data_IF_335308664153
#
_entry.id   IF_335308664153
#
_cell.length_a   1.000
_cell.length_b   1.000
_cell.length_c   1.000
_cell.angle_alpha   90.00
_cell.angle_beta   90.00
_cell.angle_gamma   90.00
#
_symmetry.space_group_name_H-M   'P 1'
#
loop_
_entity.id
_entity.type
_entity.pdbx_description
1 polymer ?
#
# COMPACT_ATOMS: atom_id res chain seq x y z
N UNK A 1 -5.59 -54.29 -36.27
CA UNK A 1 -5.46 -53.14 -36.22
C UNK A 1 -6.40 -51.95 -35.74
N UNK A 2 -5.93 -51.20 -35.12
CA UNK A 2 -6.64 -50.02 -34.45
C UNK A 2 -7.85 -50.62 -33.06
N UNK A 3 -6.99 -49.89 -31.84
CA UNK A 3 -6.68 -49.01 -31.16
C UNK A 3 -5.98 -48.88 -30.12
N UNK A 4 -4.50 -48.60 -30.09
CA UNK A 4 -4.02 -48.79 -29.11
C UNK A 4 -3.73 -47.01 -28.41
N UNK A 5 -4.01 -46.86 -27.00
CA UNK A 5 -3.38 -46.02 -26.15
C UNK A 5 -2.22 -44.51 -26.30
N UNK A 6 -3.87 -43.55 -27.02
CA UNK A 6 -3.35 -42.35 -26.66
C UNK A 6 -4.17 -41.56 -25.34
N UNK A 7 -4.22 -42.26 -24.06
CA UNK A 7 -4.59 -41.81 -22.83
C UNK A 7 -3.78 -40.79 -22.39
N UNK A 8 -2.32 -40.66 -23.23
CA UNK A 8 -1.23 -39.92 -22.27
C UNK A 8 -0.77 -38.47 -23.19
N UNK A 9 -1.46 -37.76 -23.53
CA UNK A 9 -0.48 -35.94 -23.59
C UNK A 9 -2.05 -34.95 -24.01
N UNK A 10 -3.11 -34.96 -22.77
CA UNK A 10 -3.12 -33.91 -22.41
C UNK A 10 -2.18 -32.77 -21.02
N UNK A 11 -1.38 -33.73 -20.71
CA UNK A 11 -0.66 -33.12 -19.87
C UNK A 11 0.48 -32.56 -20.62
N UNK A 12 0.34 -31.94 -21.87
CA UNK A 12 1.45 -30.45 -22.74
C UNK A 12 0.49 -29.55 -22.57
N UNK A 13 -0.14 -29.07 -21.71
CA UNK A 13 -1.47 -27.72 -21.82
C UNK A 13 -0.74 -26.51 -21.68
N UNK A 14 -0.50 -26.01 -22.70
CA UNK A 14 0.37 -24.64 -23.53
C UNK A 14 1.62 -24.57 -21.97
N UNK A 15 3.05 -24.75 -23.02
CA UNK A 15 4.02 -24.26 -22.22
C UNK A 15 3.95 -23.07 -21.97
N UNK A 16 3.20 -21.87 -22.53
CA UNK A 16 3.36 -20.36 -22.39
C UNK A 16 2.48 -20.09 -21.57
N UNK A 17 1.57 -20.57 -20.73
CA UNK A 17 0.55 -20.48 -19.63
C UNK A 17 1.05 -21.34 -18.34
N UNK A 18 2.10 -22.30 -18.45
CA UNK A 18 2.87 -22.64 -17.49
C UNK A 18 3.71 -21.54 -16.73
N UNK A 19 4.51 -21.58 -17.74
CA UNK A 19 5.72 -20.47 -17.69
C UNK A 19 5.31 -19.11 -16.98
N UNK A 20 4.08 -18.32 -17.39
CA UNK A 20 3.43 -17.37 -17.24
C UNK A 20 2.93 -17.09 -15.51
N UNK A 21 2.41 -18.59 -15.18
CA UNK A 21 1.95 -19.45 -13.69
C UNK A 21 3.11 -19.25 -12.78
N UNK A 22 4.42 -19.35 -13.98
CA UNK A 22 5.38 -19.72 -12.34
C UNK A 22 6.08 -17.62 -12.65
N UNK A 23 6.15 -17.05 -13.32
CA UNK A 23 6.53 -15.78 -13.36
C UNK A 23 5.77 -15.22 -12.46
N UNK A 24 4.52 -14.84 -12.51
CA UNK A 24 3.23 -14.28 -11.34
C UNK A 24 3.48 -14.86 -10.32
N UNK A 25 3.92 -15.88 -9.96
CA UNK A 25 4.08 -16.88 -8.48
C UNK A 25 5.70 -16.56 -8.43
N UNK A 26 6.38 -16.16 -9.10
CA UNK A 26 7.87 -15.52 -8.47
C UNK A 26 7.56 -14.51 -8.13
N UNK A 27 7.13 -13.51 -9.20
CA UNK A 27 7.19 -12.16 -8.74
C UNK A 27 6.41 -11.78 -7.53
N UNK A 28 5.45 -12.81 -7.18
CA UNK A 28 4.41 -12.15 -6.07
C UNK A 28 5.17 -12.62 -5.13
N UNK A 29 6.23 -13.98 -5.16
CA UNK A 29 7.02 -14.30 -3.91
C UNK A 29 7.86 -13.51 -3.22
N UNK A 30 8.52 -13.00 -3.95
CA UNK A 30 9.18 -11.72 -4.24
C UNK A 30 9.17 -10.52 -3.48
N UNK A 31 7.84 -10.35 -3.95
CA UNK A 31 7.01 -9.27 -3.00
C UNK A 31 6.63 -9.57 -1.93
N UNK A 32 5.94 -10.88 -1.76
CA UNK A 32 5.42 -11.11 -0.35
C UNK A 32 5.77 -11.57 0.83
N UNK A 33 7.54 -12.23 0.00
CA UNK A 33 8.52 -12.73 1.10
C UNK A 33 9.35 -12.36 1.02
N UNK A 34 10.26 -12.29 -0.11
CA UNK A 34 11.71 -11.39 -0.04
C UNK A 34 12.05 -10.49 0.29
N UNK A 35 10.93 -9.49 -0.10
CA UNK A 35 10.91 -7.79 -0.16
C UNK A 35 10.83 -7.74 1.69
N UNK A 36 9.78 -8.02 2.82
CA UNK A 36 9.87 -8.05 3.95
C UNK A 36 10.95 -8.43 4.84
N UNK A 37 11.60 -9.38 4.38
CA UNK A 37 12.26 -10.21 4.63
C UNK A 37 13.65 -9.66 4.31
N UNK A 38 13.71 -9.66 3.67
CA UNK A 38 15.49 -9.06 3.03
C UNK A 38 15.76 -7.57 2.42
N UNK A 39 14.39 -6.55 3.24
CA UNK A 39 14.56 -5.13 3.46
C UNK A 39 15.73 -5.08 4.69
N UNK A 40 15.74 -6.09 5.75
CA UNK A 40 16.64 -6.21 6.71
C UNK A 40 17.80 -6.27 6.40
N UNK A 41 18.41 -6.81 5.23
CA UNK A 41 19.56 -6.86 5.31
C UNK A 41 20.40 -5.92 4.31
N UNK A 42 19.64 -5.29 3.56
CA UNK A 42 20.23 -4.04 2.98
C UNK A 42 18.95 -2.71 2.70
N UNK A 43 19.53 -1.40 2.74
CA UNK A 43 19.14 -0.28 2.36
C UNK A 43 18.43 -0.24 1.02
N UNK A 44 19.29 -1.23 0.15
CA UNK A 44 19.02 -1.56 -1.43
C UNK A 44 17.93 -2.09 -2.18
N UNK A 45 18.03 -3.34 -0.89
CA UNK A 45 17.19 -4.42 -1.58
C UNK A 45 15.70 -4.57 -2.05
N UNK A 46 15.07 -3.27 -1.33
CA UNK A 46 13.75 -3.09 -2.13
C UNK A 46 13.36 -2.45 -3.24
N UNK A 47 14.54 -1.41 -3.02
CA UNK A 47 14.79 -0.82 -4.87
C UNK A 47 14.97 -1.22 -5.69
N UNK A 48 15.49 -2.68 -5.58
CA UNK A 48 16.36 -3.67 -7.02
C UNK A 48 14.79 -4.79 -7.12
N UNK A 49 14.71 -5.26 -6.08
CA UNK A 49 13.53 -6.54 -6.14
C UNK A 49 12.20 -6.16 -6.11
N UNK A 50 11.76 -4.87 -6.13
CA UNK A 50 10.18 -4.52 -6.13
C UNK A 50 10.33 -4.27 -7.78
N UNK A 51 10.98 -3.56 -8.34
CA UNK A 51 10.87 -3.35 -10.36
C UNK A 51 11.52 -4.57 -10.87
N UNK A 52 12.04 -5.58 -10.42
CA UNK A 52 12.38 -7.13 -10.81
C UNK A 52 10.97 -8.10 -10.51
N UNK A 53 10.12 -7.81 -9.46
CA UNK A 53 9.12 -8.57 -9.08
C UNK A 53 8.16 -7.99 -10.23
N UNK A 54 7.48 -6.83 -10.70
CA UNK A 54 6.84 -5.89 -11.10
C UNK A 54 6.57 -6.45 -12.94
N UNK A 55 8.23 -6.27 -12.69
CA UNK A 55 8.35 -7.19 -14.28
C UNK A 55 8.03 -8.33 -14.19
N UNK A 56 8.26 -8.97 -13.50
CA UNK A 56 7.76 -10.66 -14.09
C UNK A 56 6.09 -11.02 -14.30
N UNK A 57 6.06 -9.81 -13.16
CA UNK A 57 4.48 -10.31 -13.23
C UNK A 57 3.81 -9.35 -14.19
N UNK A 58 4.25 -8.29 -15.17
CA UNK A 58 3.94 -7.95 -16.40
C UNK A 58 4.06 -8.78 -17.66
N UNK A 59 5.54 -9.68 -17.56
CA UNK A 59 6.16 -10.59 -18.23
C UNK A 59 4.45 -11.59 -18.27
N UNK A 60 4.78 -11.82 -17.03
CA UNK A 60 3.47 -13.16 -16.85
C UNK A 60 2.31 -12.56 -17.45
N UNK A 61 1.74 -11.89 -17.38
CA UNK A 61 0.09 -10.65 -17.97
C UNK A 61 0.19 -11.19 -19.19
N UNK A 62 1.38 -10.47 -20.05
CA UNK A 62 1.79 -10.81 -21.66
C UNK A 62 1.87 -11.91 -22.36
N UNK A 63 2.62 -13.00 -21.44
CA UNK A 63 2.53 -14.34 -21.81
C UNK A 63 1.14 -15.01 -22.06
N UNK A 64 0.19 -14.24 -21.13
CA UNK A 64 -1.30 -15.25 -20.74
C UNK A 64 -2.20 -14.65 -22.43
N UNK A 65 -1.41 -14.03 -23.34
CA UNK A 65 -2.41 -13.91 -24.50
C UNK A 65 -3.08 -12.52 -24.36
N UNK A 66 -3.16 -11.52 -23.74
CA UNK A 66 -3.33 -10.24 -24.23
C UNK A 66 -2.56 -8.90 -23.53
N UNK A 67 -1.69 -8.45 -24.39
CA UNK A 67 -0.70 -7.44 -23.76
C UNK A 67 -1.25 -6.14 -23.60
N UNK A 68 -2.68 -6.31 -24.61
CA UNK A 68 -2.78 -4.61 -24.86
C UNK A 68 -4.26 -4.35 -23.58
N UNK A 69 -4.55 -5.73 -23.42
CA UNK A 69 -4.98 -5.60 -21.94
C UNK A 69 -5.05 -4.44 -20.72
N UNK A 70 -3.36 -5.02 -20.10
CA UNK A 70 -2.81 -4.45 -19.44
C UNK A 70 -3.15 -2.82 -19.51
N UNK A 71 -2.71 -2.57 -20.93
CA UNK A 71 -2.65 -1.08 -21.14
C UNK A 71 -4.38 -0.29 -21.63
N UNK A 72 -5.14 -0.84 -22.01
CA UNK A 72 -6.29 -0.77 -22.09
C UNK A 72 -6.89 -0.25 -20.63
N UNK A 73 -6.96 -0.99 -19.95
CA UNK A 73 -7.49 -1.29 -17.98
C UNK A 73 -6.37 0.16 -17.72
N UNK A 74 -5.30 0.77 -17.81
CA UNK A 74 -4.60 1.57 -17.26
C UNK A 74 -4.86 2.86 -17.98
N UNK A 75 -5.87 3.15 -19.08
CA UNK A 75 -6.22 4.17 -19.97
C UNK A 75 -7.81 4.45 -19.44
N UNK A 76 -8.46 3.11 -19.34
CA UNK A 76 -9.83 3.66 -18.56
C UNK A 76 -9.40 4.03 -16.86
N UNK A 77 -8.90 3.62 -16.09
CA UNK A 77 -8.67 4.23 -14.54
C UNK A 77 -7.85 5.18 -15.01
N UNK A 78 -6.95 5.95 -15.36
CA UNK A 78 -6.32 7.22 -15.76
C UNK A 78 -7.67 8.02 -16.53
N UNK A 79 -8.54 7.84 -17.06
CA UNK A 79 -10.16 8.57 -17.54
C UNK A 79 -10.57 8.75 -16.17
N UNK A 80 -10.45 7.97 -14.86
CA UNK A 80 -11.13 8.13 -13.53
C UNK A 80 -11.10 9.32 -13.11
N UNK A 81 -11.79 10.04 -11.83
CA UNK A 81 -11.68 11.34 -11.18
C UNK A 81 -10.39 11.48 -10.99
N UNK A 82 -9.89 10.13 -10.14
CA UNK A 82 -8.62 10.05 -9.03
C UNK A 82 -7.30 9.69 -10.47
N UNK A 83 -7.87 9.18 -11.59
CA UNK A 83 -6.71 9.12 -11.98
C UNK A 83 -6.50 9.78 -12.87
N UNK A 84 -7.08 11.12 -13.14
CA UNK A 84 -6.89 12.19 -13.92
C UNK A 84 -6.64 13.22 -13.39
N UNK A 85 -6.51 13.37 -11.45
CA UNK A 85 -5.72 14.07 -10.32
C UNK A 85 -4.53 13.28 -10.34
N UNK A 86 -4.42 12.09 -10.46
CA UNK A 86 -3.10 11.54 -10.33
C UNK A 86 -2.28 11.97 -11.38
N UNK A 87 -2.95 12.32 -12.86
CA UNK A 87 -2.35 12.87 -13.84
C UNK A 87 -1.69 14.10 -13.58
N UNK A 88 -2.47 15.35 -13.56
CA UNK A 88 -2.31 16.22 -12.94
C UNK A 88 -1.32 16.66 -11.55
N UNK A 89 -1.19 15.70 -10.51
CA UNK A 89 -0.12 16.22 -10.26
C UNK A 89 1.15 15.59 -10.46
N UNK A 90 1.72 14.17 -11.89
CA UNK A 90 2.57 14.24 -12.72
C UNK A 90 2.66 15.12 -13.71
N UNK A 91 1.85 15.72 -13.92
CA UNK A 91 2.17 17.00 -14.84
C UNK A 91 3.16 18.19 -14.14
N UNK A 92 1.70 18.36 -13.24
CA UNK A 92 2.31 19.48 -12.03
C UNK A 92 4.46 19.55 -11.22
N UNK A 93 3.93 18.35 -10.99
CA UNK A 93 5.39 18.09 -10.32
C UNK A 93 6.22 17.90 -11.15
N UNK A 94 6.36 17.39 -12.30
CA UNK A 94 7.11 17.87 -13.84
C UNK A 94 7.78 19.32 -13.88
N UNK A 95 5.87 20.07 -14.03
CA UNK A 95 6.24 21.49 -14.35
C UNK A 95 7.12 21.85 -13.04
N UNK A 96 6.93 21.99 -12.25
CA UNK A 96 7.25 22.25 -11.05
C UNK A 96 9.40 22.25 -11.06
N UNK A 97 9.74 21.39 -12.38
CA UNK A 97 11.33 21.73 -12.14
C UNK A 97 11.89 22.66 -12.79
N UNK A 98 10.76 23.48 -13.61
CA UNK A 98 10.79 24.51 -14.48
C UNK A 98 11.39 25.91 -12.97
N UNK A 99 11.12 25.61 -11.98
CA UNK A 99 11.71 26.83 -11.04
C UNK A 99 12.16 25.93 -9.66
N UNK A 100 12.83 24.70 -9.38
CA UNK A 100 13.26 24.15 -8.73
C UNK A 100 14.73 24.70 -8.31
N UNK A 101 15.00 25.07 -7.17
CA UNK A 101 16.32 25.21 -6.92
C UNK A 101 18.09 24.47 -7.57
N UNK A 102 17.61 23.17 -7.84
CA UNK A 102 18.36 22.30 -8.52
C UNK A 102 17.81 21.33 -9.10
N UNK A 103 17.69 21.65 -10.27
CA UNK A 103 16.83 20.78 -11.36
C UNK A 103 17.90 19.77 -11.67
N UNK A 104 18.99 19.59 -12.08
CA UNK A 104 19.99 18.66 -12.38
C UNK A 104 19.70 17.31 -11.04
N UNK A 105 19.68 17.59 -9.84
CA UNK A 105 19.64 16.29 -8.71
C UNK A 105 17.91 16.10 -8.70
N UNK A 106 16.81 16.95 -8.91
CA UNK A 106 15.30 17.35 -8.87
C UNK A 106 15.07 15.84 -9.82
N UNK A 107 15.66 16.47 -10.86
CA UNK A 107 15.17 15.73 -12.10
C UNK A 107 15.46 13.93 -12.18
N UNK A 108 16.75 13.71 -11.79
CA UNK A 108 16.99 12.16 -11.93
C UNK A 108 16.27 11.59 -10.67
N UNK A 109 15.63 12.24 -9.86
CA UNK A 109 14.70 11.68 -8.74
C UNK A 109 13.11 11.55 -8.63
N UNK A 110 12.74 12.75 -9.81
CA UNK A 110 11.31 12.41 -10.24
C UNK A 110 11.26 11.61 -11.42
N UNK A 111 12.43 11.36 -12.27
CA UNK A 111 11.91 10.11 -13.33
C UNK A 111 11.69 8.89 -12.45
N UNK A 112 12.80 8.87 -11.78
CA UNK A 112 12.60 7.31 -10.62
C UNK A 112 11.67 6.93 -10.02
N UNK A 113 11.06 8.19 -9.39
CA UNK A 113 10.05 7.81 -8.26
C UNK A 113 8.59 7.62 -9.33
N UNK A 114 8.43 8.25 -10.15
CA UNK A 114 7.73 8.43 -11.39
C UNK A 114 7.55 6.58 -11.95
N UNK A 115 9.01 6.18 -12.18
CA UNK A 115 9.39 5.17 -12.75
C UNK A 115 8.69 4.52 -12.28
N UNK A 116 8.97 4.16 -10.67
CA UNK A 116 8.13 3.21 -9.56
C UNK A 116 6.72 3.12 -9.57
N UNK A 117 6.37 4.25 -9.52
CA UNK A 117 4.57 4.43 -9.45
C UNK A 117 3.77 3.70 -10.55
N UNK A 118 4.77 3.74 -12.03
CA UNK A 118 4.22 3.93 -13.28
C UNK A 118 4.35 2.21 -13.40
N UNK A 119 5.51 1.55 -13.13
CA UNK A 119 5.97 -0.14 -12.90
C UNK A 119 4.70 -0.63 -11.75
N UNK A 120 4.38 -0.09 -10.67
CA UNK A 120 3.71 -0.74 -9.47
C UNK A 120 2.12 -0.37 -10.31
N UNK A 121 1.93 0.55 -11.06
CA UNK A 121 0.04 0.37 -11.79
C UNK A 121 0.22 -0.59 -12.83
N UNK A 122 1.31 -0.35 -13.80
CA UNK A 122 1.19 -2.11 -15.06
C UNK A 122 1.48 -3.22 -13.79
N UNK A 123 2.10 -3.76 -13.25
CA UNK A 123 2.28 -4.90 -12.10
C UNK A 123 0.55 -5.08 -11.35
N UNK A 124 0.12 -4.03 -10.97
CA UNK A 124 -0.98 -3.82 -10.23
C UNK A 124 -2.55 -4.59 -11.57
N UNK A 125 -2.30 -3.83 -12.59
CA UNK A 125 -3.34 -4.08 -13.62
C UNK A 125 -2.94 -5.35 -14.54
N UNK A 126 -1.54 -5.65 -14.43
CA UNK A 126 -1.16 -6.96 -14.79
C UNK A 126 -1.22 -8.18 -13.77
N UNK A 127 -2.19 -8.34 -12.28
CA UNK A 127 -2.52 -9.41 -11.93
C UNK A 127 -4.13 -9.99 -12.46
N UNK A 128 -4.19 -10.98 -11.73
CA UNK A 128 -5.18 -11.80 -12.74
C UNK A 128 -6.61 -11.57 -11.72
N UNK A 129 -7.38 -11.90 -12.27
CA UNK A 129 -8.63 -11.33 -11.36
C UNK A 129 -9.33 -11.91 -10.74
N UNK A 130 -8.63 -13.17 -10.72
CA UNK A 130 -8.43 -14.05 -9.49
C UNK A 130 -7.08 -14.27 -8.92
N UNK A 131 -7.25 -14.41 -7.98
CA UNK A 131 -5.54 -14.65 -7.41
C UNK A 131 -5.65 -16.32 -6.66
N UNK A 132 -4.48 -17.07 -7.05
CA UNK A 132 -4.60 -18.90 -6.33
C UNK A 132 -4.65 -18.51 -4.74
N UNK A 133 -4.79 -19.05 -3.85
CA UNK A 133 -4.92 -19.11 -2.68
C UNK A 133 -3.32 -19.97 -2.42
N UNK A 134 -2.40 -20.31 -3.14
CA UNK A 134 -1.24 -20.84 -2.86
C UNK A 134 -0.34 -19.76 -3.12
N UNK A 135 -1.01 -18.70 -3.41
CA UNK A 135 -0.33 -17.37 -3.78
C UNK A 135 -0.04 -16.20 -2.42
N UNK A 136 -1.40 -16.42 -2.31
CA UNK A 136 -1.68 -15.43 -0.72
C UNK A 136 -1.33 -15.95 0.45
N UNK A 137 -0.95 -17.27 0.32
CA UNK A 137 -0.53 -17.89 1.93
C UNK A 137 0.97 -17.19 2.10
N UNK A 138 1.53 -16.80 0.76
CA UNK A 138 3.02 -16.40 0.58
C UNK A 138 3.09 -14.72 1.48
N UNK A 139 1.83 -14.05 1.82
CA UNK A 139 1.85 -12.75 1.99
C UNK A 139 2.00 -13.02 3.60
N UNK A 140 1.27 -14.28 4.62
CA UNK A 140 1.25 -14.56 5.89
C UNK A 140 2.46 -15.60 6.00
N UNK A 141 3.41 -16.02 5.41
CA UNK A 141 4.56 -16.30 5.51
C UNK A 141 5.70 -15.20 5.59
N UNK A 142 5.41 -14.44 4.49
CA UNK A 142 6.54 -13.02 4.32
C UNK A 142 6.04 -12.48 5.80
N UNK A 143 5.37 -11.76 5.96
CA UNK A 143 5.45 -10.81 7.24
C UNK A 143 5.72 -11.46 8.41
N UNK A 144 5.27 -12.93 8.82
CA UNK A 144 5.77 -13.68 9.80
C UNK A 144 6.84 -14.34 9.98
N UNK A 145 7.55 -14.84 8.60
CA UNK A 145 9.41 -14.91 8.65
C UNK A 145 9.66 -13.54 9.09
N UNK A 146 9.60 -12.30 8.27
CA UNK A 146 10.13 -10.87 8.23
C UNK A 146 10.22 -10.25 10.34
N UNK A 147 9.00 -10.44 10.84
CA UNK A 147 8.51 -10.66 12.46
C UNK A 147 9.75 -11.30 13.39
N UNK A 148 9.65 -12.14 12.75
CA UNK A 148 10.75 -13.44 13.50
C UNK A 148 11.89 -12.97 13.57
N UNK A 149 12.52 -12.62 12.36
CA UNK A 149 13.57 -12.12 12.13
C UNK A 149 14.26 -10.91 12.43
N UNK A 150 13.33 -9.98 12.52
CA UNK A 150 13.28 -8.75 13.40
C UNK A 150 13.31 -9.11 14.98
N UNK A 151 12.42 -9.85 15.73
CA UNK A 151 12.64 -10.40 16.96
C UNK A 151 13.49 -10.92 17.45
N UNK A 152 14.20 -11.86 16.54
CA UNK A 152 15.19 -12.73 16.62
C UNK A 152 16.68 -11.69 16.34
N UNK A 153 16.87 -10.58 15.76
CA UNK A 153 18.07 -9.87 15.80
C UNK A 153 18.14 -8.96 16.95
N UNK A 154 16.53 -8.19 17.60
CA UNK A 154 16.74 -7.94 19.18
C UNK A 154 16.88 -8.61 19.69
N UNK A 155 16.30 -9.90 19.61
CA UNK A 155 17.10 -10.47 20.87
C UNK A 155 18.37 -11.01 21.47
N UNK A 156 18.67 -11.34 20.08
CA UNK A 156 20.23 -11.65 19.93
C UNK A 156 21.31 -11.10 20.34
N UNK A 157 20.97 -8.94 20.01
CA UNK A 157 22.10 -8.24 20.14
C UNK A 157 21.72 -7.93 22.13
N UNK A 158 20.64 -8.14 22.71
CA UNK A 158 20.25 -7.92 23.78
C UNK A 158 21.12 -8.97 24.57
N UNK A 159 21.57 -10.57 23.85
CA UNK A 159 21.82 -11.70 24.53
C UNK A 159 23.57 -11.24 24.22
N UNK A 160 24.14 -10.32 23.64
CA UNK A 160 25.35 -9.94 22.65
C UNK A 160 26.02 -10.71 22.01
N UNK A 161 25.28 -11.81 21.39
CA UNK A 161 25.09 -12.62 20.19
C UNK A 161 25.62 -11.81 18.84
N UNK A 162 27.02 -12.39 18.01
CA UNK A 162 27.60 -11.22 17.03
C UNK A 162 26.85 -11.28 16.05
N UNK A 163 25.95 -13.16 16.45
CA UNK A 163 25.72 -13.29 14.63
C UNK A 163 24.78 -12.63 13.83
N UNK A 164 24.04 -11.70 14.54
CA UNK A 164 23.20 -10.88 13.39
C UNK A 164 23.02 -9.53 13.66
N UNK A 165 24.22 -9.11 13.17
CA UNK A 165 24.42 -7.42 13.07
C UNK A 165 23.91 -7.37 12.31
N UNK A 166 22.76 -6.69 12.05
CA UNK A 166 21.57 -5.65 11.48
C UNK A 166 22.53 -4.45 11.42
N UNK A 167 22.53 -3.83 10.46
CA UNK A 167 22.64 -1.96 9.92
C UNK A 167 21.57 -1.32 10.85
N UNK A 168 22.10 -0.35 11.57
CA UNK A 168 20.91 0.40 12.42
C UNK A 168 20.04 0.71 11.76
N UNK A 169 20.02 1.54 10.28
CA UNK A 169 18.89 2.07 9.29
C UNK A 169 18.00 0.92 8.37
N UNK A 170 18.61 -0.17 8.53
CA UNK A 170 17.21 -1.20 7.78
C UNK A 170 16.24 -2.08 8.40
N UNK A 171 16.54 -2.26 9.97
CA UNK A 171 15.42 -2.57 10.62
C UNK A 171 13.92 -1.51 10.55
N UNK A 172 14.17 -0.48 11.12
CA UNK A 172 12.68 0.70 11.16
C UNK A 172 12.31 0.79 9.65
N UNK A 173 12.64 1.02 8.23
CA UNK A 173 11.91 0.60 7.23
C UNK A 173 11.09 -0.66 7.10
N UNK A 174 12.26 -1.80 7.20
CA UNK A 174 11.18 -3.35 7.65
C UNK A 174 10.32 -3.23 8.59
N UNK A 175 10.12 -2.74 9.76
CA UNK A 175 9.24 -2.40 10.88
C UNK A 175 7.97 -2.08 10.28
N UNK A 176 7.91 -0.88 9.63
CA UNK A 176 7.06 -0.09 9.09
C UNK A 176 6.65 -0.63 7.59
N UNK A 177 7.12 -1.16 7.28
CA UNK A 177 6.68 -2.16 6.01
C UNK A 177 5.65 -3.59 6.39
N UNK A 178 6.64 -4.29 7.43
CA UNK A 178 5.92 -5.13 8.25
C UNK A 178 4.37 -4.50 8.78
N UNK A 179 4.44 -3.52 9.07
CA UNK A 179 3.03 -2.66 9.87
C UNK A 179 2.27 -2.87 9.04
N UNK A 180 2.50 -2.16 7.60
CA UNK A 180 1.70 -2.04 6.46
C UNK A 180 1.01 -2.77 5.64
N UNK A 181 1.64 -4.13 5.84
CA UNK A 181 1.48 -5.52 5.19
C UNK A 181 0.86 -6.80 6.19
N UNK A 182 0.89 -6.36 7.32
CA UNK A 182 0.51 -6.95 8.51
C UNK A 182 -1.14 -7.26 8.21
N UNK A 183 -1.57 -6.51 8.09
CA UNK A 183 -3.15 -6.18 7.68
C UNK A 183 -3.54 -6.79 7.01
N UNK A 184 -2.80 -6.67 5.49
CA UNK A 184 -3.10 -7.59 4.09
C UNK A 184 -3.56 -9.00 4.54
N UNK A 185 -2.23 -9.22 5.29
CA UNK A 185 -1.97 -10.70 5.33
C UNK A 185 -2.77 -11.34 6.86
N UNK A 186 -3.56 -10.72 7.33
CA UNK A 186 -4.75 -11.00 8.41
C UNK A 186 -5.73 -10.84 8.00
N UNK A 187 -6.18 -10.09 6.63
CA UNK A 187 -7.00 -10.09 6.18
C UNK A 187 -7.66 -11.55 4.99
N UNK A 188 -6.07 -11.78 4.69
CA UNK A 188 -6.37 -13.02 3.76
C UNK A 188 -6.63 -14.60 4.84
N UNK A 189 -5.93 -14.56 6.26
CA UNK A 189 -6.48 -15.26 7.29
C UNK A 189 -7.81 -15.06 7.64
N UNK A 190 -8.39 -14.17 7.98
CA UNK A 190 -9.90 -14.14 8.40
C UNK A 190 -10.63 -14.93 7.18
N UNK A 191 -10.41 -14.13 5.80
CA UNK A 191 -11.58 -15.20 4.63
C UNK A 191 -11.03 -16.14 4.71
N UNK A 192 -9.91 -17.03 5.19
CA UNK A 192 -9.78 -18.36 5.65
C UNK A 192 -10.53 -18.63 6.95
N UNK A 193 -11.17 -18.31 7.59
CA UNK A 193 -11.43 -18.77 8.94
C UNK A 193 -10.61 -18.92 9.98
N UNK A 194 -9.25 -18.17 9.79
CA UNK A 194 -7.66 -19.33 10.68
C UNK A 194 -7.72 -17.41 11.47
N UNK A 195 -8.75 -17.69 12.23
CA UNK A 195 -9.11 -15.91 13.45
C UNK A 195 -7.63 -15.99 13.81
N UNK A 196 -7.34 -17.13 15.04
CA UNK A 196 -5.97 -17.41 15.49
C UNK A 196 -4.77 -17.10 15.00
N UNK A 197 -4.42 -17.24 14.19
CA UNK A 197 -3.45 -17.14 13.23
C UNK A 197 -3.30 -15.71 12.55
N UNK A 198 -4.37 -14.82 11.98
CA UNK A 198 -4.71 -13.48 11.98
C UNK A 198 -4.27 -12.67 13.52
N UNK A 199 -4.79 -13.03 14.23
CA UNK A 199 -4.31 -12.11 15.49
C UNK A 199 -2.77 -12.64 16.24
N UNK A 200 -2.46 -13.63 16.01
CA UNK A 200 -1.26 -14.08 16.52
C UNK A 200 -0.18 -13.14 15.14
N UNK A 201 -0.79 -12.81 13.80
CA UNK A 201 0.06 -12.34 12.87
C UNK A 201 0.24 -10.95 13.74
N UNK A 202 -0.93 -9.90 13.96
CA UNK A 202 -0.85 -8.80 13.86
C UNK A 202 -0.29 -8.60 15.61
N UNK A 203 -0.44 -9.40 16.57
CA UNK A 203 0.60 -9.51 18.04
C UNK A 203 1.87 -9.38 17.40
N UNK A 204 2.47 -10.32 16.45
CA UNK A 204 4.23 -10.46 16.27
C UNK A 204 4.36 -9.03 15.88
N UNK A 205 3.67 -8.73 14.84
CA UNK A 205 3.89 -7.26 14.12
C UNK A 205 3.58 -6.02 15.15
N UNK A 206 3.15 -5.89 16.66
CA UNK A 206 2.48 -4.80 17.29
C UNK A 206 4.00 -5.62 18.29
N UNK A 207 4.88 -7.18 18.29
CA UNK A 207 5.60 -6.60 19.32
C UNK A 207 7.38 -6.49 18.58
N UNK A 208 7.00 -6.40 17.31
CA UNK A 208 7.73 -5.82 16.37
C UNK A 208 8.24 -4.21 16.40
N UNK A 209 6.94 -3.66 16.32
CA UNK A 209 6.96 -2.35 16.58
C UNK A 209 7.29 -1.70 17.89
N UNK A 210 6.43 -2.45 19.05
CA UNK A 210 7.02 -2.17 20.33
C UNK A 210 8.67 -2.42 21.16
N UNK A 211 9.03 -3.61 20.36
CA UNK A 211 10.69 -4.04 20.80
C UNK A 211 11.68 -4.07 19.70
N UNK A 212 10.74 -3.56 18.23
CA UNK A 212 12.11 -3.17 17.64
C UNK A 212 12.99 -1.68 17.79
N UNK A 213 13.57 -2.17 16.88
CA UNK A 213 15.05 -1.09 16.95
C UNK A 213 14.79 0.47 16.79
N UNK A 214 13.24 1.08 16.44
CA UNK A 214 13.01 2.03 16.26
C UNK A 214 11.67 2.41 16.55
N UNK A 215 10.97 3.26 17.00
CA UNK A 215 9.60 3.56 17.70
C UNK A 215 9.00 3.88 16.15
N UNK A 216 9.38 4.28 15.17
CA UNK A 216 8.69 4.69 14.31
C UNK A 216 7.22 4.01 13.63
N UNK A 217 6.88 2.51 13.97
CA UNK A 217 6.70 1.91 13.59
C UNK A 217 4.78 1.82 15.22
N UNK A 218 5.14 2.08 15.77
CA UNK A 218 4.38 2.25 17.00
C UNK A 218 3.18 2.79 16.86
N UNK A 219 3.47 4.25 16.23
CA UNK A 219 2.48 5.20 16.15
C UNK A 219 1.46 4.93 14.95
N UNK A 220 2.22 4.13 13.88
CA UNK A 220 1.30 3.46 12.39
C UNK A 220 0.29 1.88 12.83
N UNK A 221 1.00 1.29 14.02
CA UNK A 221 0.15 0.01 14.51
C UNK A 221 -0.86 0.51 15.13
N UNK A 222 -0.55 1.56 16.26
CA UNK A 222 -1.40 1.80 17.12
C UNK A 222 -2.69 2.55 16.58
N UNK A 223 -2.37 3.28 15.70
CA UNK A 223 -3.19 3.93 14.86
C UNK A 223 -4.52 3.03 14.03
N UNK A 224 -3.43 1.85 13.28
CA UNK A 224 -3.91 1.05 12.39
C UNK A 224 -5.29 -0.11 13.60
N UNK A 225 -4.74 -0.39 14.65
CA UNK A 225 -5.48 -0.73 15.69
C UNK A 225 -6.95 0.09 16.10
N UNK A 226 -6.73 1.02 15.96
CA UNK A 226 -8.10 2.19 16.40
C UNK A 226 -9.18 1.70 15.29
N UNK A 227 -8.15 2.18 13.85
CA UNK A 227 -9.56 2.70 12.88
C UNK A 227 -9.48 0.62 12.22
N UNK A 228 -8.84 -0.12 12.77
CA UNK A 228 -9.40 -1.72 12.68
C UNK A 228 -10.49 -1.77 13.57
N UNK A 229 -10.41 -1.47 14.66
CA UNK A 229 -11.78 -1.16 15.70
C UNK A 229 -13.16 -0.76 15.17
N UNK A 230 -12.72 0.70 14.94
CA UNK A 230 -13.76 1.50 14.32
C UNK A 230 -14.25 0.84 12.92
N UNK A 231 -13.56 0.07 12.14
CA UNK A 231 -14.21 0.02 10.82
C UNK A 231 -14.94 -1.73 10.86
N UNK A 232 -14.49 -2.45 12.02
CA UNK A 232 -15.09 -3.49 12.19
C UNK A 232 -16.80 -4.32 11.78
N UNK A 233 -17.13 -2.98 12.47
CA UNK A 233 -18.73 -3.04 12.86
C UNK A 233 -19.36 -2.17 11.35
N UNK A 234 -18.95 -1.34 10.54
CA UNK A 234 -19.09 -0.13 9.83
C UNK A 234 -18.61 0.12 8.83
N UNK A 235 -17.24 -0.20 7.94
CA UNK A 235 -16.46 -0.32 7.19
C UNK A 235 -16.68 0.87 5.75
N UNK A 236 -18.02 0.81 5.39
CA UNK A 236 -17.97 1.96 4.14
C UNK A 236 -18.19 3.28 4.99
N UNK A 237 -19.00 3.64 6.46
CA UNK A 237 -18.86 4.70 7.36
C UNK A 237 -17.22 4.98 7.88
N UNK A 238 -16.54 4.61 7.90
CA UNK A 238 -15.17 4.05 8.56
C UNK A 238 -14.88 4.99 7.53
N UNK A 239 -14.36 4.23 6.07
CA UNK A 239 -13.85 4.38 4.73
C UNK A 239 -14.08 6.07 4.19
N UNK A 240 -15.56 6.20 4.86
CA UNK A 240 -15.82 7.92 4.39
C UNK A 240 -15.20 8.85 5.68
N UNK A 241 -15.51 8.41 6.77
CA UNK A 241 -14.54 9.62 7.99
C UNK A 241 -13.70 9.17 7.78
N UNK A 242 -12.74 8.81 7.43
CA UNK A 242 -11.23 8.75 7.38
C UNK A 242 -10.88 9.36 5.73
N UNK A 243 -11.82 8.87 5.07
CA UNK A 243 -11.16 9.87 3.76
C UNK A 243 -11.65 11.35 3.95
N UNK A 244 -12.08 11.71 4.91
CA UNK A 244 -12.78 13.57 5.32
C UNK A 244 -11.58 13.99 5.96
N UNK A 245 -11.37 12.90 6.96
CA UNK A 245 -10.32 13.26 7.97
C UNK A 245 -9.00 13.31 7.46
N UNK A 246 -8.49 12.56 6.82
CA UNK A 246 -7.04 12.61 5.56
C UNK A 246 -7.22 13.76 4.70
N UNK A 247 -7.82 13.82 3.80
CA UNK A 247 -8.27 15.08 3.12
C UNK A 247 -8.43 16.54 3.78
N UNK A 248 -8.86 16.24 5.28
CA UNK A 248 -8.45 18.09 5.72
C UNK A 248 -7.55 17.97 6.29
N UNK A 249 -6.30 16.84 7.00
CA UNK A 249 -5.32 17.05 7.43
C UNK A 249 -4.34 17.61 6.52
N UNK A 250 -4.23 16.76 4.59
CA UNK A 250 -3.39 17.42 3.90
C UNK A 250 -3.65 18.77 3.16
N UNK A 251 -5.38 18.98 3.14
CA UNK A 251 -5.58 20.34 2.59
C UNK A 251 -5.64 21.87 3.47
N UNK A 252 -5.84 21.43 4.87
CA UNK A 252 -5.24 22.20 5.56
C UNK A 252 -4.04 22.46 6.68
N UNK A 253 -3.52 21.31 6.29
CA UNK A 253 -1.87 21.18 7.21
C UNK A 253 -0.96 22.80 7.47
N UNK A 254 -0.98 23.74 6.77
CA UNK A 254 -0.78 25.37 6.79
C UNK A 254 -1.52 25.55 8.33
N UNK A 255 -2.94 25.03 8.12
CA UNK A 255 -3.98 25.95 9.31
C UNK A 255 -3.74 25.04 10.50
N UNK A 256 -3.76 23.89 10.55
CA UNK A 256 -3.00 23.17 11.68
C UNK A 256 -2.11 23.77 12.46
N UNK A 257 -0.77 23.83 11.64
CA UNK A 257 0.82 24.75 11.66
C UNK A 257 0.40 25.93 12.67
N UNK A 258 -0.25 26.62 12.16
CA UNK A 258 -0.86 28.20 12.83
C UNK A 258 -1.88 27.83 14.18
N UNK A 259 -2.52 27.15 13.89
CA UNK A 259 -2.98 26.38 15.21
C UNK A 259 -2.11 25.77 16.62
N UNK A 260 -1.13 24.97 16.17
CA UNK A 260 0.07 24.49 16.94
C UNK A 260 0.88 25.60 17.39
N UNK A 261 0.81 26.22 16.60
CA UNK A 261 1.96 27.58 16.83
C UNK A 261 1.09 28.79 17.86
N UNK A 262 -0.16 29.23 17.70
CA UNK A 262 -1.14 29.13 18.62
C UNK A 262 -1.22 29.06 19.73
N UNK A 263 -1.62 27.84 20.10
CA UNK A 263 -1.17 26.85 21.42
C UNK A 263 -0.31 27.00 22.22
N UNK A 264 0.98 26.72 21.28
CA UNK A 264 2.38 26.80 21.96
C UNK A 264 2.58 27.76 22.68
N UNK A 265 2.06 29.20 21.94
CA UNK A 265 2.24 30.37 22.57
C UNK A 265 1.84 30.42 23.75
N UNK A 266 0.10 30.59 23.23
CA UNK A 266 -1.08 30.57 24.64
C UNK A 266 -0.79 29.82 26.11
N UNK A 267 -0.35 28.31 25.93
CA UNK A 267 -0.31 27.58 26.67
C UNK A 267 0.89 27.53 27.44
N UNK A 268 2.17 28.55 27.20
CA UNK A 268 3.30 28.73 27.52
C UNK A 268 4.57 27.28 27.58
N UNK A 269 3.84 26.34 26.26
CA UNK A 269 4.59 25.13 26.29
C UNK A 269 5.80 25.02 26.04
N UNK A 270 6.58 23.81 26.16
CA UNK A 270 7.93 23.92 26.08
C UNK A 270 8.22 23.81 24.29
N UNK A 271 9.30 25.12 24.44
CA UNK A 271 9.96 24.83 22.70
C UNK A 271 10.18 24.00 22.30
N UNK A 272 10.03 22.69 22.54
CA UNK A 272 10.99 21.44 21.99
C UNK A 272 9.87 20.03 21.89
N UNK A 273 8.77 20.54 22.26
CA UNK A 273 7.17 19.29 22.11
C UNK A 273 7.14 19.08 20.46
N UNK A 274 6.49 18.31 20.20
CA UNK A 274 5.82 17.90 19.03
C UNK A 274 5.20 19.14 18.57
N UNK A 275 4.21 19.68 19.74
CA UNK A 275 3.60 20.65 19.18
C UNK A 275 4.25 21.90 18.54
N UNK A 276 5.06 22.28 19.35
CA UNK A 276 6.10 23.34 18.91
C UNK A 276 6.97 22.89 17.53
N UNK A 277 7.46 21.78 17.42
CA UNK A 277 7.60 21.18 15.82
C UNK A 277 7.00 21.86 14.76
N UNK A 278 5.57 21.42 15.41
CA UNK A 278 4.62 21.24 13.86
C UNK A 278 4.11 23.12 13.85
N UNK A 279 4.06 23.36 15.17
CA UNK A 279 4.51 25.19 14.71
C UNK A 279 5.03 26.08 13.90
N UNK A 280 6.51 25.42 14.27
CA UNK A 280 7.65 26.29 13.45
C UNK A 280 7.42 26.07 11.80
N UNK A 281 6.51 24.95 11.15
CA UNK A 281 6.30 24.97 10.03
C UNK A 281 5.75 25.92 9.62
N UNK A 282 5.08 27.10 10.20
CA UNK A 282 3.74 28.01 10.05
C UNK A 282 4.99 29.17 9.45
N UNK A 283 6.01 29.23 10.55
CA UNK A 283 6.86 30.32 10.18
C UNK A 283 7.48 30.21 8.84
N UNK A 284 7.76 29.08 8.03
CA UNK A 284 7.96 28.70 6.73
C UNK A 284 7.00 28.93 5.55
N UNK A 285 6.11 28.30 6.01
CA UNK A 285 4.94 28.71 5.18
C UNK A 285 4.51 30.55 4.84
N UNK A 286 4.62 30.91 6.17
CA UNK A 286 4.19 32.36 5.81
C UNK A 286 5.21 33.22 5.67
N UNK A 287 6.39 32.72 5.48
CA UNK A 287 7.98 33.55 4.79
C UNK A 287 7.23 33.57 3.61
N UNK A 288 6.82 32.76 2.26
CA UNK A 288 6.38 32.98 1.19
C UNK A 288 4.89 32.78 0.87
N UNK A 289 4.09 33.54 0.67
CA UNK A 289 2.41 33.34 0.28
C UNK A 289 2.16 32.81 -1.08
N UNK A 290 2.74 33.53 -1.88
CA UNK A 290 2.72 33.52 -2.98
C UNK A 290 3.45 31.80 -3.11
N UNK A 291 4.54 31.32 -2.83
CA UNK A 291 4.99 29.90 -3.31
C UNK A 291 4.42 29.05 -2.05
N UNK A 292 3.45 29.15 -1.58
CA UNK A 292 2.32 28.66 -0.73
C UNK A 292 1.51 27.74 -1.83
N UNK A 293 1.28 28.77 -2.66
CA UNK A 293 0.08 28.19 -3.58
C UNK A 293 0.63 27.52 -4.80
N UNK A 294 1.84 27.91 -5.50
CA UNK A 294 2.60 27.22 -6.59
C UNK A 294 3.80 25.92 -6.08
N UNK A 295 4.02 26.76 -5.09
CA UNK A 295 5.40 25.86 -4.35
C UNK A 295 6.67 26.14 -4.76
N UNK A 296 7.97 25.39 -4.32
CA UNK A 296 9.20 25.80 -4.56
C UNK A 296 9.90 25.09 -5.70
N UNK A 297 9.15 24.16 -5.96
CA UNK A 297 9.85 22.94 -7.32
C UNK A 297 9.63 21.61 -6.32
N UNK A 298 9.85 20.70 -7.52
CA UNK A 298 9.95 19.06 -6.20
C UNK A 298 11.50 18.90 -6.06
N UNK A 299 11.48 18.79 -5.08
CA UNK A 299 12.66 18.28 -3.86
C UNK A 299 13.40 19.34 -3.82
N UNK A 300 12.31 20.53 -3.42
CA UNK A 300 13.07 21.93 -2.75
C UNK A 300 13.13 21.65 -1.42
N UNK A 301 12.14 20.90 -0.62
CA UNK A 301 12.00 20.96 0.63
C UNK A 301 13.33 20.19 1.13
N UNK A 302 14.42 19.43 0.33
CA UNK A 302 15.66 18.47 0.87
C UNK A 302 16.70 19.50 0.27
N UNK A 303 16.47 20.18 -0.25
CA UNK A 303 17.28 21.02 -0.65
C UNK A 303 17.42 22.30 0.13
N UNK A 304 16.63 22.80 0.72
CA UNK A 304 16.34 23.91 1.84
C UNK A 304 16.84 23.79 3.04
N UNK A 305 16.61 22.03 3.34
CA UNK A 305 16.73 21.97 4.76
C UNK A 305 18.52 21.55 4.59
N UNK A 306 19.30 20.91 2.96
CA UNK A 306 20.72 20.47 3.27
C UNK A 306 20.83 22.04 3.17
N UNK A 307 20.90 23.27 2.81
CA UNK A 307 21.29 24.12 3.20
C UNK A 307 20.89 25.49 4.52
N UNK A 308 20.08 24.47 5.18
CA UNK A 308 20.02 25.10 7.13
C UNK A 308 18.67 25.89 6.55
N UNK A 309 17.96 26.53 5.49
CA UNK A 309 16.92 27.31 5.33
C UNK A 309 16.00 27.24 6.02
N UNK A 310 15.40 25.69 6.39
CA UNK A 310 14.39 25.21 7.33
C UNK A 310 14.95 24.97 8.21
N UNK A 311 14.44 25.10 9.75
CA UNK A 311 14.80 24.44 10.80
C UNK A 311 14.70 23.27 11.02
N UNK A 312 15.82 23.07 11.81
CA UNK A 312 15.65 21.24 11.78
C UNK A 312 15.25 21.08 12.48
N UNK A 313 14.42 21.25 13.89
CA UNK A 313 13.24 21.02 14.31
C UNK A 313 12.30 21.28 13.93
N UNK A 314 12.18 21.90 12.70
CA UNK A 314 10.45 22.22 12.17
C UNK A 314 10.37 20.25 11.59
N UNK A 315 8.74 19.94 11.82
CA UNK A 315 8.29 18.49 11.68
C UNK A 315 8.39 18.52 10.17
N UNK A 316 9.31 17.31 9.96
CA UNK A 316 9.93 16.77 8.23
C UNK A 316 9.32 15.49 7.85
N UNK A 317 7.51 16.16 7.33
CA UNK A 317 6.96 14.89 6.87
C UNK A 317 6.38 14.56 5.67
N UNK A 318 5.77 13.55 4.98
CA UNK A 318 5.13 14.27 3.29
C UNK A 318 4.12 14.73 3.37
N UNK A 319 3.83 15.68 4.42
CA UNK A 319 3.03 16.31 4.01
C UNK A 319 3.79 17.77 3.93
N UNK A 320 4.37 17.94 4.43
CA UNK A 320 5.31 19.36 4.59
C UNK A 320 5.87 19.52 3.46
N UNK A 321 6.24 18.36 3.01
CA UNK A 321 7.04 18.65 1.94
C UNK A 321 6.21 18.25 0.79
N UNK A 322 5.15 17.98 0.51
CA UNK A 322 4.26 17.96 -0.76
C UNK A 322 3.57 19.56 -0.44
N UNK A 323 3.84 20.26 0.46
CA UNK A 323 3.02 21.68 0.66
C UNK A 323 4.31 22.76 0.38
N UNK A 324 5.14 22.19 0.69
CA UNK A 324 7.03 23.23 0.08
C UNK A 324 7.36 22.72 -1.23
N UNK A 325 6.57 21.79 -1.67
CA UNK A 325 7.73 21.65 -2.92
C UNK A 325 6.08 21.95 -4.31
N UNK A 326 5.69 21.51 -4.03
CA UNK A 326 4.36 21.43 -4.99
C UNK A 326 3.28 22.41 -4.94
N UNK A 327 2.87 23.14 -3.43
CA UNK A 327 2.24 24.41 -2.82
C UNK A 327 0.30 23.64 -3.13
N UNK A 328 -0.07 24.44 -2.57
CA UNK A 328 -1.72 24.32 -2.80
C UNK A 328 -2.36 23.64 -3.53
N UNK A 329 -1.51 22.96 -4.74
CA UNK A 329 -1.97 22.20 -6.30
C UNK A 329 -1.44 20.66 -5.90
N UNK A 330 -0.80 21.25 -5.27
CA UNK A 330 -0.30 19.38 -4.43
C UNK A 330 -0.92 18.74 -3.88
N UNK A 331 -0.67 19.88 -2.53
CA UNK A 331 -1.98 19.82 -1.62
C UNK A 331 -3.26 19.09 -2.19
N UNK A 332 -3.90 19.93 -2.98
CA UNK A 332 -5.44 19.53 -3.22
C UNK A 332 -5.84 18.04 -4.29
N UNK A 333 -4.61 18.29 -4.93
CA UNK A 333 -4.28 17.22 -5.46
C UNK A 333 -3.78 15.20 -4.74
N UNK A 334 -3.64 15.28 -3.81
CA UNK A 334 -3.05 14.41 -2.88
C UNK A 334 -4.23 14.32 -1.92
N UNK A 335 -4.94 15.35 -1.80
CA UNK A 335 -6.06 15.41 -0.24
C UNK A 335 -7.31 14.63 -1.33
N UNK A 336 -7.62 14.77 -2.82
CA UNK A 336 -8.41 13.96 -3.43
C UNK A 336 -7.77 12.38 -4.03
N UNK A 337 -6.87 12.49 -4.32
CA UNK A 337 -6.17 10.98 -3.99
C UNK A 337 -6.48 9.73 -2.62
N UNK A 338 -6.02 10.45 -1.96
CA UNK A 338 -6.41 9.94 -0.60
C UNK A 338 -8.31 9.81 -0.23
N UNK A 339 -8.61 10.73 -0.62
CA UNK A 339 -10.26 11.01 -0.28
C UNK A 339 -10.76 9.98 -1.15
N UNK A 340 -10.35 9.29 -2.56
CA UNK A 340 -10.85 8.20 -2.99
C UNK A 340 -10.19 6.82 -2.71
N UNK A 341 -9.09 7.31 -1.99
CA UNK A 341 -8.53 5.72 -2.20
C UNK A 341 -8.97 5.17 -1.04
N UNK A 342 -9.38 6.08 0.79
CA UNK A 342 -10.08 5.48 1.59
C UNK A 342 -11.40 4.87 1.25
N UNK A 343 -12.06 5.47 0.43
CA UNK A 343 -13.47 5.79 0.10
C UNK A 343 -13.47 4.16 -0.76
N UNK A 344 -12.66 4.38 -1.74
CA UNK A 344 -12.45 3.02 -2.47
C UNK A 344 -11.91 1.70 -1.45
N UNK A 345 -11.11 1.40 -0.66
CA UNK A 345 -10.89 0.84 0.76
C UNK A 345 -12.18 0.21 1.19
N UNK A 346 -12.70 0.98 1.83
CA UNK A 346 -13.88 1.08 2.92
C UNK A 346 -15.05 0.44 1.36
N UNK A 347 -15.21 0.21 0.72
CA UNK A 347 -16.46 -0.69 0.14
C UNK A 347 -15.79 -2.09 -0.81
N UNK A 348 -14.22 -2.26 -0.02
CA UNK A 348 -14.24 -3.64 -0.01
C UNK A 348 -15.20 -4.82 1.09
N UNK A 349 -15.52 -5.78 0.68
CA UNK A 349 -16.12 -6.76 1.70
C UNK A 349 -15.73 -7.04 3.03
N UNK A 350 -16.74 -7.17 3.94
CA UNK A 350 -16.93 -7.03 4.87
C UNK A 350 -15.56 -7.65 5.59
N UNK A 351 -14.95 -8.74 5.25
CA UNK A 351 -14.10 -9.57 5.78
C UNK A 351 -12.92 -9.02 5.53
N UNK A 352 -12.38 -8.00 4.71
CA UNK A 352 -11.31 -7.39 4.13
C UNK A 352 -11.56 -5.81 4.75
N UNK A 353 -12.37 -5.18 4.25
CA UNK A 353 -12.34 -3.89 4.39
C UNK A 353 -11.89 -3.30 5.45
N UNK A 354 -12.60 -3.75 6.90
CA UNK A 354 -11.48 -2.80 8.46
C UNK A 354 -9.99 -3.08 8.32
N UNK A 355 -9.51 -4.19 8.13
CA UNK A 355 -7.92 -4.48 7.29
C UNK A 355 -7.35 -3.93 6.78
N UNK A 356 -7.89 -3.52 5.84
CA UNK A 356 -7.22 -3.00 4.62
C UNK A 356 -7.38 -1.13 4.63
N UNK A 357 -8.74 -0.92 5.53
CA UNK A 357 -8.52 0.34 6.24
C UNK A 357 -7.26 1.05 7.23
N UNK A 358 -7.29 -0.10 8.23
CA UNK A 358 -6.40 -0.36 9.10
C UNK A 358 -4.95 -0.42 8.43
N UNK A 359 -4.83 -1.08 7.40
CA UNK A 359 -3.27 -1.20 6.40
C UNK A 359 -2.87 0.17 6.07
N UNK A 360 -3.94 1.25 5.38
CA UNK A 360 -3.77 2.28 4.62
C UNK A 360 -3.89 3.44 5.93
N UNK A 361 -4.55 3.26 6.68
CA UNK A 361 -4.57 4.45 7.47
C UNK A 361 -2.93 4.64 8.27
N UNK A 362 -2.57 2.97 8.59
CA UNK A 362 -1.02 3.11 9.11
C UNK A 362 -0.14 3.21 7.98
N UNK A 363 0.09 3.14 7.15
CA UNK A 363 0.65 3.97 5.86
C UNK A 363 0.77 5.73 5.96
N UNK A 364 -0.70 6.09 5.91
CA UNK A 364 -0.90 7.43 6.11
C UNK A 364 -0.59 8.12 7.24
N UNK A 365 -0.71 7.36 8.41
CA UNK A 365 0.09 7.70 10.13
C UNK A 365 1.51 7.63 9.66
N UNK A 366 2.14 6.74 8.99
CA UNK A 366 4.02 6.77 8.63
C UNK A 366 4.09 8.19 8.24
N UNK A 367 3.50 8.59 6.83
CA UNK A 367 3.60 9.70 5.86
C UNK A 367 3.56 10.79 6.65
N UNK A 368 2.39 10.81 7.89
CA UNK A 368 2.37 12.37 8.69
C UNK A 368 3.03 12.68 9.54
N UNK A 369 4.58 11.53 10.29
CA UNK A 369 5.15 11.40 11.26
C UNK A 369 6.79 11.16 10.90
N UNK A 370 6.77 10.51 9.80
CA UNK A 370 8.31 10.30 9.20
C UNK A 370 8.70 10.82 8.13
N UNK A 371 10.12 11.32 7.79
CA UNK A 371 10.40 11.75 6.67
C UNK A 371 10.79 10.93 5.70
N UNK A 372 11.15 9.62 6.32
CA UNK A 372 11.25 8.40 5.69
C UNK A 372 10.31 7.88 4.42
N UNK A 373 9.21 8.60 4.68
CA UNK A 373 7.87 8.49 3.64
C UNK A 373 8.37 9.20 2.10
N UNK A 374 8.49 10.19 2.23
CA UNK A 374 9.56 10.85 0.64
C UNK A 374 10.66 10.29 0.36
N UNK A 375 10.78 9.13 0.50
CA UNK A 375 12.48 8.20 0.28
C UNK A 375 11.85 6.88 -0.55
N UNK A 376 12.58 6.78 -2.02
CA UNK A 376 12.33 6.04 -2.71
C UNK A 376 11.92 4.31 -2.49
N UNK A 377 12.37 4.07 -0.85
CA UNK A 377 11.98 3.02 -0.30
C UNK A 377 11.09 2.67 -0.28
N UNK A 378 10.04 4.00 0.81
CA UNK A 378 8.77 3.46 1.14
C UNK A 378 7.58 3.94 -0.40
N UNK A 379 8.08 4.47 -1.58
CA UNK A 379 7.26 4.30 -2.76
C UNK A 379 7.21 2.91 -3.32
N UNK A 380 8.61 2.17 -3.29
CA UNK A 380 8.34 1.21 -3.62
C UNK A 380 7.85 0.10 -2.47
N UNK A 381 7.67 0.20 -1.34
CA UNK A 381 6.72 -0.58 -0.19
C UNK A 381 5.68 -0.13 -0.27
N UNK A 382 5.14 1.25 -0.71
CA UNK A 382 3.63 1.62 -1.20
C UNK A 382 2.55 0.53 -2.74
N UNK A 383 3.71 0.65 -2.77
CA UNK A 383 3.52 -0.33 -4.54
C UNK A 383 3.63 -1.97 -3.81
N UNK A 384 3.85 -2.64 -3.31
CA UNK A 384 4.32 -3.68 -2.86
C UNK A 384 2.88 -3.68 -1.74
N UNK A 385 2.62 -2.80 -0.83
CA UNK A 385 1.62 -2.97 -0.24
C UNK A 385 -0.09 -2.75 -0.89
N UNK A 386 0.15 -2.25 -1.92
CA UNK A 386 -0.91 -2.01 -3.01
C UNK A 386 -0.82 -3.52 -4.00
N UNK A 387 -0.43 -4.28 -4.24
CA UNK A 387 0.11 -5.50 -4.77
C UNK A 387 -0.59 -6.42 -4.36
N UNK A 388 0.05 -6.12 -2.79
CA UNK A 388 -0.77 -7.49 -1.93
C UNK A 388 -1.89 -7.09 -1.19
N UNK A 389 -2.64 -6.04 -0.93
CA UNK A 389 -3.74 -5.20 -0.85
C UNK A 389 -4.75 -6.04 -1.93
N UNK A 390 -4.49 -5.72 -3.36
CA UNK A 390 -5.51 -6.14 -4.15
C UNK A 390 -5.91 -7.54 -4.18
N UNK A 391 -4.28 -8.31 -4.40
CA UNK A 391 -4.28 -9.54 -4.40
C UNK A 391 -5.23 -10.36 -3.37
N UNK A 392 -5.09 -9.71 -2.58
CA UNK A 392 -6.11 -10.40 -0.87
C UNK A 392 -7.69 -9.89 -1.48
N UNK A 393 -8.21 -8.84 -1.52
CA UNK A 393 -9.09 -8.32 -2.09
C UNK A 393 -9.87 -9.69 -3.52
N UNK A 394 -8.70 -9.63 -4.74
CA UNK A 394 -8.86 -10.55 -5.78
C UNK A 394 -9.04 -12.12 -5.09
N UNK A 395 -8.54 -12.22 -4.18
CA UNK A 395 -8.57 -14.05 -3.22
C UNK A 395 -9.88 -14.66 -2.88
N UNK A 396 -10.65 -13.03 -2.81
CA UNK A 396 -12.42 -13.95 -2.04
C UNK A 396 -13.03 -14.90 -2.62
N UNK A 397 -13.26 -15.57 -2.46
CA UNK A 397 -14.41 -16.90 -3.13
C UNK A 397 -15.76 -16.41 -3.27
N UNK A 398 -15.53 -15.49 -4.28
CA UNK A 398 -17.17 -15.19 -4.54
C UNK A 398 -18.30 -16.41 -4.78
N UNK A 399 -18.30 -17.26 -3.67
CA UNK A 399 -19.60 -18.72 -3.56
C UNK A 399 -20.63 -17.91 -3.37
N UNK A 400 -21.40 -17.10 -4.34
CA UNK A 400 -22.70 -17.74 -4.59
C UNK A 400 -22.81 -18.42 -5.34
N UNK A 401 -23.21 -19.78 -4.88
CA UNK A 401 -23.04 -21.07 -6.05
C UNK A 401 -24.86 -20.15 -6.17
N UNK A 402 -25.17 -20.42 -7.48
CA UNK A 402 -26.45 -20.02 -8.02
C UNK A 402 -27.15 -21.21 -7.45
N UNK A 403 -28.14 -20.98 -6.29
CA UNK A 403 -28.92 -22.32 -6.07
C UNK A 403 -29.05 -22.63 -7.28
N UNK A 404 -29.00 -23.84 -8.07
CA UNK A 404 -29.92 -24.69 -9.02
C UNK A 404 -31.46 -24.69 -8.07
N UNK A 405 -32.08 -23.69 -8.55
CA UNK A 405 -33.59 -24.27 -9.08
C UNK A 405 -33.76 -25.65 -9.16
N UNK A 406 -33.94 -26.35 -8.15
CA UNK A 406 -34.58 -27.39 -8.04
C UNK A 406 -35.91 -27.01 -9.07
N UNK A 407 -36.08 -26.80 -10.02
CA UNK A 407 -37.38 -27.45 -10.94
C UNK A 407 -36.99 -28.86 -11.22
N UNK A 408 -38.03 -29.29 -9.63
CA UNK A 408 -38.37 -30.32 -9.67
C UNK A 408 -39.26 -30.28 -10.94
N UNK A 409 -38.65 -31.77 -11.51
CA UNK A 409 -39.42 -32.17 -12.79
C UNK A 409 -40.98 -32.75 -12.48
N UNK A 410 -41.87 -31.39 -12.83
CA UNK A 410 -43.55 -32.15 -12.62
C UNK A 410 -43.52 -33.28 -13.67
N UNK A 411 -42.91 -34.22 -13.41
CA UNK A 411 -43.34 -35.46 -14.80
C UNK A 411 -44.24 -35.89 -13.81
N UNK A 412 -45.78 -35.22 -13.29
CA UNK A 412 -46.73 -36.02 -12.77
C UNK A 412 -47.22 -36.43 -14.53
N UNK A 413 -47.06 -37.68 -15.10
CA UNK A 413 -48.27 -38.31 -15.87
C UNK A 413 -49.10 -37.56 -16.96
N UNK A 414 -48.97 -36.98 -17.86
CA UNK A 414 -49.59 -37.33 -19.16
C UNK A 414 -49.72 -38.45 -19.62
N UNK A 415 -50.95 -39.38 -20.15
CA UNK A 415 -51.08 -40.15 -21.23
C UNK A 415 -50.64 -42.03 -20.42
N UNK A 416 -51.67 -42.59 -20.07
CA UNK A 416 -52.38 -44.03 -20.52
C UNK A 416 -54.07 -44.03 -20.42
N UNK A 417 -54.45 -43.47 -21.30
CA UNK A 417 -56.11 -43.96 -22.09
C UNK A 417 -56.89 -44.84 -20.92
N UNK A 418 -57.89 -44.10 -21.02
CA UNK A 418 -58.91 -45.49 -21.65
C UNK A 418 -60.39 -45.85 -20.93
N UNK A 419 -61.17 -45.83 -20.90
CA UNK A 419 -62.46 -46.69 -21.06
C UNK A 419 -63.37 -47.13 -19.82
N UNK A 420 -64.69 -46.57 -20.31
CA UNK A 420 -66.25 -46.84 -20.17
C UNK A 420 -66.91 -46.41 -18.97
N UNK A 421 -67.88 -46.09 -19.49
CA UNK A 421 -69.72 -46.43 -19.16
C UNK A 421 -69.82 -45.34 -17.30
N UNK A 422 -71.24 -44.36 -17.63
CA UNK A 422 -72.26 -44.45 -17.54
C UNK A 422 -72.75 -43.25 -17.31
#
# INVERSE_FOLDING_TARGET
MDLGDHSISKATLDPAADAAAMLLRLGFAIFAIVTPSATLMSRWVIVVLVPIAAILIILSAILRGDPLRVLKSLWASTLTLPGLTALFLVIWALFSLAWTPNSAIAAPKIFKTLGVILLGLLALQALPKKMRASNLHLITIGVGLGGVLILGAVAADLAGLPFLRIPTATPGRAAVLLTCLSWAAAAWMLIKNRRSIAAGLIVLVFCVALFGPTAEAIVPVGVGLLVFALAWAVPERAGRLLAGITAILVLFAPLFALLARGATQVMSLSPTGILASIGLWWDVASADPVRLMTGRGFDAAQAARESSAVPVEANATLISDIWYDLGLLGAIGLSILLFYAFRAVGRFGLEVAPLALAGLASAFTYALIERGATQTWWMNGMTVFAIVLLSVERGRYRTVRPRASMKRRLNSGEAEDGVAAA
#
